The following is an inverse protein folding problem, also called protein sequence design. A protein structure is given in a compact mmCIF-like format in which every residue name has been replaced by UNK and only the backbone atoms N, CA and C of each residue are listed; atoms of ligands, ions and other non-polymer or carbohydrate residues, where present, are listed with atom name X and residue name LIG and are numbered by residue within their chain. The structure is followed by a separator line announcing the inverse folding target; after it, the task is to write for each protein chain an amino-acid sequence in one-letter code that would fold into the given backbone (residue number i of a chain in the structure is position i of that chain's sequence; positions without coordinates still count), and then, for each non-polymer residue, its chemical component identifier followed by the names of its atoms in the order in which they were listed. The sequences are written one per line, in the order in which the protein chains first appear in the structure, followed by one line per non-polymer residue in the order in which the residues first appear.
data_IF_685001892269
#
_entry.id   IF_685001892269
#
_cell.length_a   1.000
_cell.length_b   1.000
_cell.length_c   1.000
_cell.angle_alpha   90.00
_cell.angle_beta   90.00
_cell.angle_gamma   90.00
#
_symmetry.space_group_name_H-M   'P 1'
#
loop_
_entity.id
_entity.type
_entity.pdbx_description
1 polymer ?
#
# COMPACT_ATOMS: atom_id res chain seq x y z
N UNK A 1 4.31 48.98 21.82
CA UNK A 1 5.26 47.68 21.87
C UNK A 1 5.39 46.37 22.68
N UNK A 2 4.64 45.50 22.44
CA UNK A 2 4.80 44.29 23.01
C UNK A 2 6.36 43.90 23.40
N UNK A 3 6.77 44.78 24.88
CA UNK A 3 8.01 43.74 25.31
C UNK A 3 8.20 42.87 26.15
N UNK A 4 8.51 41.58 25.38
CA UNK A 4 8.16 40.16 26.38
C UNK A 4 9.62 40.44 27.52
N UNK A 5 9.15 39.89 28.64
CA UNK A 5 9.84 39.98 29.87
C UNK A 5 11.43 38.46 29.27
N UNK A 6 12.46 39.35 29.93
CA UNK A 6 13.92 38.62 29.68
C UNK A 6 13.44 37.20 30.71
N UNK A 7 12.86 37.05 31.28
CA UNK A 7 12.42 35.58 31.97
C UNK A 7 12.01 34.44 30.53
N UNK A 8 10.83 35.40 30.15
CA UNK A 8 10.11 34.62 29.30
C UNK A 8 11.03 33.88 27.75
N UNK A 9 12.10 34.99 27.24
CA UNK A 9 12.99 34.83 26.15
C UNK A 9 13.87 33.97 26.73
N UNK A 10 14.15 33.31 27.68
CA UNK A 10 15.30 33.04 28.22
C UNK A 10 14.54 31.31 28.56
N UNK A 11 13.35 31.06 28.72
CA UNK A 11 12.71 30.12 28.21
C UNK A 11 12.61 29.49 27.40
N UNK A 12 11.86 30.10 26.19
CA UNK A 12 11.72 30.33 25.13
C UNK A 12 13.14 29.90 24.19
N UNK A 13 14.24 30.38 24.04
CA UNK A 13 15.12 29.76 23.89
C UNK A 13 15.78 28.76 24.24
N UNK A 14 15.49 27.95 25.17
CA UNK A 14 15.74 26.80 26.09
C UNK A 14 14.80 25.89 25.32
N UNK A 15 13.73 26.27 25.23
CA UNK A 15 12.69 24.82 24.75
C UNK A 15 12.99 25.18 23.18
N UNK A 16 13.88 25.69 22.29
CA UNK A 16 14.02 25.93 20.61
C UNK A 16 15.44 24.96 20.44
N UNK A 17 16.71 25.20 21.80
CA UNK A 17 17.50 24.28 21.89
C UNK A 17 17.53 23.00 22.02
N UNK A 18 16.75 22.55 22.85
CA UNK A 18 15.70 21.23 23.36
C UNK A 18 15.20 20.97 21.95
N UNK A 19 14.33 21.59 20.89
CA UNK A 19 13.67 20.54 20.16
C UNK A 19 14.73 20.26 18.97
N UNK A 20 15.48 21.53 18.88
CA UNK A 20 16.81 21.46 18.00
C UNK A 20 17.51 19.99 18.24
N UNK A 21 17.85 19.61 19.47
CA UNK A 21 18.73 18.26 19.93
C UNK A 21 17.78 17.19 19.77
N UNK A 22 16.55 17.10 20.06
CA UNK A 22 15.79 16.07 19.58
C UNK A 22 15.61 15.89 18.06
N UNK A 23 15.56 16.71 17.48
CA UNK A 23 15.54 16.57 15.59
C UNK A 23 16.61 16.27 15.30
N UNK A 24 17.99 16.14 15.68
CA UNK A 24 19.12 15.86 15.36
C UNK A 24 19.14 14.34 15.97
N UNK A 25 18.82 13.81 17.38
CA UNK A 25 18.71 12.62 17.55
C UNK A 25 18.10 11.85 17.00
N UNK A 26 16.59 12.15 16.09
CA UNK A 26 16.00 11.33 15.53
C UNK A 26 16.27 11.59 14.24
N UNK A 27 17.11 11.99 13.27
CA UNK A 27 17.98 12.13 12.18
C UNK A 27 18.91 11.57 12.42
N UNK A 28 19.81 11.18 13.38
CA UNK A 28 21.09 10.20 14.04
C UNK A 28 20.42 8.87 13.91
N UNK A 29 19.77 8.78 14.81
CA UNK A 29 18.69 7.59 14.50
C UNK A 29 17.98 7.04 13.13
N UNK A 30 17.69 7.66 12.31
CA UNK A 30 16.67 7.74 11.48
C UNK A 30 18.15 6.42 10.51
N UNK A 31 18.93 7.68 10.64
CA UNK A 31 20.59 7.02 9.12
C UNK A 31 21.00 5.66 10.24
N UNK A 32 21.30 5.68 11.16
CA UNK A 32 21.61 4.32 12.05
C UNK A 32 20.84 3.02 11.34
N UNK A 33 19.07 3.25 11.60
CA UNK A 33 18.32 2.26 11.14
C UNK A 33 18.79 2.14 9.58
N UNK A 34 18.58 2.89 8.94
CA UNK A 34 18.75 2.90 7.28
C UNK A 34 20.09 2.01 6.48
N UNK A 35 21.29 2.57 7.39
CA UNK A 35 23.02 2.20 7.38
C UNK A 35 22.69 0.55 7.65
N UNK A 36 22.13 0.34 8.86
CA UNK A 36 21.72 -1.35 9.09
C UNK A 36 20.82 -2.04 8.67
N UNK A 37 19.88 -1.87 7.70
CA UNK A 37 18.42 -2.69 7.59
C UNK A 37 18.06 -1.79 5.57
N UNK A 38 18.88 -0.64 5.54
CA UNK A 38 18.87 -0.44 4.17
C UNK A 38 17.77 0.60 3.78
N UNK A 39 17.90 1.18 2.50
CA UNK A 39 17.13 3.00 2.46
C UNK A 39 15.69 1.90 2.46
N UNK A 40 15.01 3.25 3.20
CA UNK A 40 13.45 3.05 3.00
C UNK A 40 12.98 1.88 4.32
N UNK A 41 13.91 1.45 4.63
CA UNK A 41 13.30 0.77 6.64
C UNK A 41 12.75 1.47 7.58
N UNK A 42 12.87 3.10 7.52
CA UNK A 42 12.24 3.66 8.50
C UNK A 42 12.21 5.04 7.57
N UNK A 43 10.49 5.28 7.33
CA UNK A 43 10.20 5.86 6.66
C UNK A 43 9.16 7.60 7.87
N UNK A 44 9.04 8.64 7.36
CA UNK A 44 7.52 9.58 7.88
C UNK A 44 6.96 9.13 7.07
N UNK A 45 5.31 8.55 8.00
CA UNK A 45 4.52 8.34 7.68
C UNK A 45 3.81 9.87 6.77
N UNK A 46 3.53 10.25 5.19
CA UNK A 46 3.03 10.78 4.51
C UNK A 46 3.65 11.47 3.75
N UNK A 47 5.46 11.83 3.65
CA UNK A 47 6.33 12.38 3.32
C UNK A 47 6.31 11.76 2.18
N UNK A 48 6.10 10.88 1.65
CA UNK A 48 6.16 10.14 0.13
C UNK A 48 4.52 9.74 -0.62
N UNK A 49 3.58 9.70 0.45
CA UNK A 49 1.92 9.48 0.27
C UNK A 49 1.36 10.11 -0.79
N UNK A 50 1.98 11.43 -0.97
CA UNK A 50 0.99 12.37 -2.05
C UNK A 50 1.61 12.03 -3.40
N UNK A 51 3.33 10.79 -3.27
CA UNK A 51 3.70 10.58 -5.08
C UNK A 51 3.44 9.09 -5.71
N UNK A 52 2.93 8.06 -4.43
CA UNK A 52 2.79 6.92 -5.04
C UNK A 52 1.15 6.66 -4.76
N UNK A 53 0.40 7.31 -5.46
CA UNK A 53 -1.20 6.37 -5.67
C UNK A 53 -1.05 5.06 -5.28
N UNK A 54 -1.97 4.37 -4.91
CA UNK A 54 -2.03 2.78 -4.42
C UNK A 54 -2.11 2.17 -5.93
N UNK A 55 -1.01 1.54 -5.99
CA UNK A 55 -0.73 0.88 -7.38
C UNK A 55 -2.49 -0.46 -7.53
N UNK A 56 -2.91 -0.55 -7.99
CA UNK A 56 -3.84 -1.65 -8.45
C UNK A 56 -4.38 -2.34 -9.48
N UNK A 57 -4.83 -3.42 -9.06
CA UNK A 57 -5.08 -4.51 -10.74
C UNK A 57 -6.40 -4.28 -10.85
N UNK A 58 -7.51 -3.69 -12.10
CA UNK A 58 -8.53 -3.77 -12.14
C UNK A 58 -9.45 -5.03 -11.83
N UNK A 59 -10.50 -5.28 -11.40
CA UNK A 59 -11.30 -6.31 -10.67
C UNK A 59 -11.92 -6.91 -12.18
N UNK A 60 -11.93 -6.14 -13.16
CA UNK A 60 -12.88 -6.23 -14.84
C UNK A 60 -14.59 -6.09 -14.18
N UNK A 61 -14.73 -5.42 -13.31
CA UNK A 61 -15.92 -5.39 -13.25
C UNK A 61 -16.13 -3.46 -12.71
N UNK A 62 -16.22 -2.60 -13.79
CA UNK A 62 -16.55 -1.06 -13.18
C UNK A 62 -16.80 -1.12 -11.65
N UNK A 63 -18.23 -1.94 -11.97
CA UNK A 63 -18.99 -1.25 -9.90
C UNK A 63 -18.14 -1.97 -9.01
N UNK A 64 -17.23 -3.16 -9.30
CA UNK A 64 -16.67 -3.37 -8.09
C UNK A 64 -15.44 -2.86 -7.90
N UNK A 65 -14.84 -2.07 -8.92
CA UNK A 65 -13.35 -1.17 -8.97
C UNK A 65 -13.58 0.14 -8.34
N UNK A 66 -15.20 0.47 -8.58
CA UNK A 66 -15.72 1.77 -7.67
C UNK A 66 -16.21 1.64 -6.70
N UNK A 67 -16.81 0.34 -6.26
CA UNK A 67 -16.96 -0.26 -5.12
C UNK A 67 -15.76 -0.08 -3.82
N UNK A 68 -14.84 -0.64 -4.58
CA UNK A 68 -13.71 -0.56 -3.95
C UNK A 68 -12.80 0.84 -3.72
N UNK A 69 -13.36 1.72 -3.78
CA UNK A 69 -13.02 3.11 -4.14
C UNK A 69 -11.48 3.38 -4.41
N UNK A 70 -10.55 2.93 -4.80
CA UNK A 70 -9.42 2.72 -5.31
C UNK A 70 -9.19 2.01 -6.55
N UNK A 71 -10.07 1.87 -7.45
CA UNK A 71 -10.03 1.43 -8.72
C UNK A 71 -9.73 -0.01 -9.18
N UNK A 72 -9.22 -0.89 -8.18
CA UNK A 72 -9.45 -2.35 -8.59
C UNK A 72 -9.14 -3.24 -6.84
N UNK A 73 -7.99 -3.82 -7.16
CA UNK A 73 -7.20 -4.45 -6.11
C UNK A 73 -6.11 -3.94 -5.88
N UNK A 74 -5.74 -3.92 -4.83
CA UNK A 74 -4.85 -3.03 -4.41
C UNK A 74 -3.16 -4.09 -4.01
N UNK A 75 -2.38 -3.58 -5.28
CA UNK A 75 -1.22 -4.80 -4.99
C UNK A 75 0.00 -4.45 -3.95
N UNK A 76 0.53 -5.33 -3.37
CA UNK A 76 1.22 -5.46 -2.27
C UNK A 76 0.24 -5.69 -0.88
N UNK A 77 -1.20 -5.81 -0.86
CA UNK A 77 -1.90 -6.55 -0.04
C UNK A 77 -2.15 -7.58 -0.03
N UNK A 78 -2.73 -8.38 0.80
CA UNK A 78 -3.85 -9.60 0.62
C UNK A 78 -5.03 -8.94 0.85
N UNK A 79 -6.12 -9.85 -0.06
CA UNK A 79 -7.69 -10.12 -0.27
C UNK A 79 -7.99 -10.97 -0.16
N UNK A 80 -9.38 -11.19 0.29
CA UNK A 80 -9.78 -12.10 0.83
C UNK A 80 -11.10 -12.03 0.11
N UNK A 81 -11.76 -12.90 -0.67
CA UNK A 81 -12.87 -13.06 -0.94
C UNK A 81 -14.26 -14.12 -0.36
N UNK A 82 -14.65 -14.10 0.11
CA UNK A 82 -15.42 -15.07 0.47
C UNK A 82 -17.28 -14.68 0.52
N UNK A 83 -17.69 -16.09 0.25
CA UNK A 83 -19.48 -16.56 0.19
C UNK A 83 -19.61 -18.01 0.19
N UNK A 84 -20.55 -18.02 -0.23
CA UNK A 84 -21.57 -19.49 -0.50
C UNK A 84 -20.92 -20.11 -1.71
N UNK A 85 -21.08 -20.94 -1.86
CA UNK A 85 -20.55 -22.32 -3.13
C UNK A 85 -21.62 -21.44 -4.23
N UNK A 86 -20.99 -21.18 -5.29
CA UNK A 86 -21.36 -21.19 -6.97
C UNK A 86 -21.63 -19.12 -6.15
N UNK A 87 -21.41 -18.41 -5.35
CA UNK A 87 -21.12 -17.29 -5.27
C UNK A 87 -20.13 -16.71 -6.39
N UNK A 88 -19.88 -17.25 -6.67
CA UNK A 88 -18.29 -16.42 -8.02
C UNK A 88 -17.09 -16.42 -7.56
N UNK A 89 -16.75 -16.36 -6.36
CA UNK A 89 -15.31 -16.65 -6.03
C UNK A 89 -14.44 -17.00 -6.75
N UNK A 90 -14.10 -18.07 -7.04
CA UNK A 90 -13.43 -18.48 -8.28
C UNK A 90 -13.00 -17.85 -9.64
N UNK A 91 -14.21 -17.23 -10.11
CA UNK A 91 -14.72 -16.42 -11.20
C UNK A 91 -14.11 -14.92 -10.96
N UNK A 92 -14.45 -14.36 -9.59
CA UNK A 92 -13.90 -13.07 -9.62
C UNK A 92 -12.23 -13.25 -9.35
N UNK A 93 -11.56 -14.81 -8.72
CA UNK A 93 -10.49 -14.44 -9.29
C UNK A 93 -9.43 -14.59 -10.18
N UNK A 94 -9.97 -15.47 -10.94
CA UNK A 94 -9.84 -15.78 -12.53
C UNK A 94 -9.58 -14.35 -13.33
N UNK A 95 -10.60 -13.72 -13.45
CA UNK A 95 -11.07 -12.13 -13.56
C UNK A 95 -9.50 -11.33 -13.14
N UNK A 96 -9.20 -11.42 -11.56
CA UNK A 96 -7.76 -10.55 -11.17
C UNK A 96 -6.97 -11.14 -12.11
N UNK A 97 -6.50 -12.17 -12.27
CA UNK A 97 -5.70 -13.23 -13.11
C UNK A 97 -5.34 -12.32 -15.00
N UNK A 98 -6.47 -12.43 -15.33
CA UNK A 98 -6.67 -11.85 -16.44
C UNK A 98 -6.42 -10.75 -16.94
N UNK A 99 -7.07 -9.80 -16.02
CA UNK A 99 -6.51 -8.26 -15.93
C UNK A 99 -4.84 -7.63 -15.38
N UNK A 100 -4.34 -8.60 -14.49
CA UNK A 100 -2.82 -9.02 -14.18
C UNK A 100 -2.23 -8.85 -15.31
N UNK A 101 -2.50 -10.15 -15.77
CA UNK A 101 -1.65 -10.55 -17.25
C UNK A 101 -1.81 -9.40 -18.33
N UNK A 102 -3.28 -8.89 -18.69
CA UNK A 102 -3.32 -8.06 -19.45
C UNK A 102 -2.49 -6.55 -19.07
N UNK A 103 -1.77 -6.23 -17.85
CA UNK A 103 -1.11 -5.45 -18.07
C UNK A 103 0.37 -6.03 -17.77
N UNK A 104 0.85 -6.66 -18.15
CA UNK A 104 1.67 -7.40 -18.70
C UNK A 104 2.65 -8.37 -16.84
N UNK A 105 1.55 -8.41 -16.46
CA UNK A 105 2.37 -9.43 -15.08
C UNK A 105 2.24 -10.66 -15.36
N UNK A 106 2.71 -11.48 -14.41
CA UNK A 106 2.38 -12.90 -14.09
C UNK A 106 1.68 -13.35 -12.96
N UNK A 107 0.78 -14.29 -12.98
CA UNK A 107 -0.10 -14.83 -12.28
C UNK A 107 0.17 -16.68 -11.66
N UNK A 108 -0.04 -17.08 -10.64
CA UNK A 108 0.09 -18.05 -9.79
C UNK A 108 -1.26 -18.44 -9.32
N UNK A 109 -1.92 -19.56 -10.04
CA UNK A 109 -3.21 -20.19 -8.98
C UNK A 109 -2.85 -21.40 -8.53
N UNK A 110 -2.94 -20.88 -7.38
CA UNK A 110 -3.20 -22.48 -6.33
C UNK A 110 -4.16 -22.93 -6.12
N UNK A 111 -4.71 -24.48 -7.02
CA UNK A 111 -6.07 -24.72 -6.45
C UNK A 111 -6.13 -25.83 -5.68
N UNK A 112 -6.17 -25.88 -4.23
CA UNK A 112 -6.62 -26.52 -3.60
C UNK A 112 -7.62 -27.67 -3.66
N UNK A 113 -8.64 -27.16 -4.29
CA UNK A 113 -9.98 -28.07 -4.49
C UNK A 113 -10.18 -29.00 -5.78
N UNK A 114 -9.18 -28.59 -6.85
CA UNK A 114 -8.68 -29.51 -7.80
C UNK A 114 -9.90 -29.22 -8.72
N UNK A 115 -10.83 -28.07 -8.69
CA UNK A 115 -11.65 -27.85 -9.17
C UNK A 115 -11.53 -26.67 -10.45
N UNK A 116 -10.39 -26.50 -10.65
CA UNK A 116 -10.20 -25.19 -12.01
C UNK A 116 -10.32 -25.81 -12.74
N UNK A 117 -11.16 -25.32 -14.17
CA UNK A 117 -11.77 -25.63 -15.63
C UNK A 117 -10.69 -24.62 -16.31
N UNK A 118 -9.41 -25.16 -17.40
CA UNK A 118 -8.77 -24.22 -17.99
C UNK A 118 -9.33 -23.46 -19.21
N UNK A 119 -10.43 -24.34 -19.29
CA UNK A 119 -11.41 -23.75 -20.76
C UNK A 119 -11.93 -22.53 -19.98
N UNK A 120 -12.54 -22.77 -19.05
CA UNK A 120 -13.42 -21.82 -18.47
C UNK A 120 -12.69 -20.22 -18.12
N UNK A 121 -11.14 -20.42 -17.80
CA UNK A 121 -10.25 -19.81 -17.05
C UNK A 121 -10.03 -18.77 -18.77
N UNK A 122 -9.81 -19.67 -19.84
CA UNK A 122 -9.07 -18.86 -20.94
C UNK A 122 -10.74 -18.19 -21.29
N UNK A 123 -11.97 -18.78 -21.27
CA UNK A 123 -13.10 -18.18 -21.50
C UNK A 123 -13.18 -16.41 -20.60
N UNK A 124 -12.81 -16.57 -19.89
CA UNK A 124 -12.47 -15.37 -18.92
C UNK A 124 -11.39 -14.36 -19.42
N UNK A 125 -10.32 -14.81 -20.36
CA UNK A 125 -9.37 -14.30 -20.55
C UNK A 125 -8.14 -14.37 -20.18
N UNK A 126 -8.18 -15.48 -19.38
CA UNK A 126 -6.77 -15.90 -18.58
C UNK A 126 -5.92 -16.49 -19.56
N UNK A 127 -4.52 -15.80 -19.80
CA UNK A 127 -3.72 -16.70 -20.93
C UNK A 127 -3.11 -17.66 -19.85
N UNK A 128 -3.17 -19.29 -20.07
CA UNK A 128 -2.80 -20.03 -19.84
C UNK A 128 -1.61 -20.77 -19.74
#
# INVERSE_FOLDING_TARGET
ELIMDKREMASQEKKDKSSQDKLRALESAKLQIEKQFGKGSIMRLGQDADRAGIETIPSGSILLDAALGVGGYPRGRVIEIYGPESSGKTTLALHAIAQAQKLGGIAAFIDAEHALDPVYAENLGVNT
#
